data_IF_769452967841
#
_entry.id   IF_769452967841
#
_cell.length_a   1.000
_cell.length_b   1.000
_cell.length_c   1.000
_cell.angle_alpha   90.00
_cell.angle_beta   90.00
_cell.angle_gamma   90.00
#
_symmetry.space_group_name_H-M   'P 1'
#
loop_
_entity.id
_entity.type
_entity.pdbx_description
1 polymer ?
#
# COMPACT_ATOMS: atom_id res chain seq x y z
N UNK A 1 37.97 16.13 -4.16
CA UNK A 1 38.08 14.27 -2.96
C UNK A 1 37.36 15.23 -2.01
N UNK A 2 35.61 15.23 -1.88
CA UNK A 2 35.14 15.58 -0.21
C UNK A 2 34.71 14.26 0.06
N UNK A 3 35.21 13.55 1.17
CA UNK A 3 34.31 12.82 2.05
C UNK A 3 33.21 12.65 2.28
N UNK A 4 32.12 12.01 1.86
CA UNK A 4 31.13 11.84 2.85
C UNK A 4 30.77 11.66 4.24
N UNK A 5 30.77 12.89 4.66
CA UNK A 5 30.23 12.24 6.38
C UNK A 5 29.22 12.22 6.51
N UNK A 6 28.17 10.95 5.76
CA UNK A 6 27.00 10.44 6.05
C UNK A 6 26.89 8.74 5.65
N UNK A 7 27.88 8.20 6.95
CA UNK A 7 27.33 6.78 7.78
C UNK A 7 27.03 7.57 9.09
N UNK A 8 26.03 6.43 8.99
CA UNK A 8 25.02 5.51 10.31
C UNK A 8 24.69 6.18 11.27
N UNK A 9 23.03 6.50 11.04
CA UNK A 9 21.94 6.16 11.97
C UNK A 9 20.63 5.51 11.50
N UNK A 10 20.62 4.88 12.11
CA UNK A 10 19.16 3.71 11.73
C UNK A 10 19.68 3.07 10.50
N UNK A 11 20.21 1.78 10.71
CA UNK A 11 19.52 0.70 9.36
C UNK A 11 18.22 0.07 9.99
N UNK A 12 17.07 0.61 9.41
CA UNK A 12 15.49 0.05 9.99
C UNK A 12 15.55 -0.91 9.03
N UNK A 13 15.79 -1.90 9.80
CA UNK A 13 14.70 -3.22 8.95
C UNK A 13 13.61 -3.38 8.77
N UNK A 14 13.36 -2.89 7.48
CA UNK A 14 12.14 -2.87 6.47
C UNK A 14 11.70 -4.17 5.72
N UNK A 15 12.15 -5.14 6.29
CA UNK A 15 11.46 -6.30 5.61
C UNK A 15 9.94 -6.48 5.43
N UNK A 16 9.73 -6.56 4.71
CA UNK A 16 8.33 -7.23 4.51
C UNK A 16 8.31 -8.89 5.38
N UNK A 17 7.40 -9.60 5.60
CA UNK A 17 7.33 -10.57 6.39
C UNK A 17 7.63 -11.61 4.84
N UNK A 18 8.48 -12.47 4.99
CA UNK A 18 9.59 -13.38 3.90
C UNK A 18 7.96 -14.56 3.99
N UNK A 19 6.75 -14.11 4.69
CA UNK A 19 5.68 -14.43 4.42
C UNK A 19 4.35 -14.10 3.31
N UNK A 20 4.45 -13.03 3.73
CA UNK A 20 3.62 -12.24 2.51
C UNK A 20 3.13 -12.60 1.27
N UNK A 21 2.56 -13.05 0.63
CA UNK A 21 2.29 -13.46 -0.28
C UNK A 21 2.41 -12.11 -1.09
N UNK A 22 3.63 -11.79 -2.39
CA UNK A 22 4.09 -11.09 -2.95
C UNK A 22 3.38 -10.06 -3.23
N UNK A 23 2.84 -8.94 -2.78
CA UNK A 23 1.65 -7.87 -2.91
C UNK A 23 2.22 -7.09 -4.13
N UNK A 24 3.09 -7.26 -4.98
CA UNK A 24 3.78 -6.88 -6.13
C UNK A 24 2.46 -7.80 -7.28
N UNK A 25 1.92 -8.58 -7.02
CA UNK A 25 0.66 -8.79 -8.19
C UNK A 25 -0.55 -7.92 -7.84
N UNK A 26 -0.75 -7.02 -7.03
CA UNK A 26 -1.82 -5.91 -6.85
C UNK A 26 -0.89 -4.93 -7.79
N UNK A 27 0.02 -4.65 -7.93
CA UNK A 27 0.58 -3.45 -8.60
C UNK A 27 0.06 -3.56 -10.52
N UNK A 28 -0.74 -2.63 -11.37
CA UNK A 28 -0.94 -2.71 -12.69
C UNK A 28 -0.14 -2.23 -13.17
N UNK A 29 1.17 -3.29 -13.17
CA UNK A 29 2.27 -2.89 -13.65
C UNK A 29 2.37 -3.72 -15.67
N UNK A 30 2.98 -2.88 -16.13
CA UNK A 30 3.87 -3.35 -18.09
C UNK A 30 5.04 -3.56 -18.03
N UNK A 31 5.74 -3.84 -19.01
CA UNK A 31 7.22 -3.84 -19.05
C UNK A 31 7.37 -2.96 -19.15
N UNK A 32 6.33 -1.53 -19.34
CA UNK A 32 6.87 -0.40 -19.86
C UNK A 32 6.69 0.83 -18.92
N UNK A 33 6.20 -0.03 -17.45
CA UNK A 33 5.97 0.86 -16.32
C UNK A 33 7.03 1.52 -15.58
N UNK A 34 7.00 2.69 -14.94
CA UNK A 34 7.65 3.40 -14.27
C UNK A 34 7.25 3.30 -13.08
N UNK A 35 7.97 2.78 -11.77
CA UNK A 35 7.44 2.18 -10.59
C UNK A 35 8.52 3.22 -9.56
N UNK A 36 7.78 4.28 -8.63
CA UNK A 36 8.80 4.65 -7.68
C UNK A 36 8.40 4.30 -6.49
N UNK A 37 9.10 3.21 -5.56
CA UNK A 37 8.47 2.71 -4.44
C UNK A 37 9.70 3.67 -3.27
N UNK A 38 8.63 3.78 -2.18
CA UNK A 38 9.31 5.03 -1.30
C UNK A 38 9.05 3.74 0.15
N UNK A 39 10.19 4.07 0.55
CA UNK A 39 9.99 3.50 1.97
C UNK A 39 10.40 1.52 1.80
N UNK A 40 11.63 1.21 1.60
CA UNK A 40 12.16 0.23 1.61
C UNK A 40 13.65 -0.21 1.54
N UNK A 41 13.79 -1.52 2.11
CA UNK A 41 15.28 -1.68 1.64
C UNK A 41 15.86 -1.37 0.37
N UNK A 42 16.78 -0.37 0.01
CA UNK A 42 17.36 0.09 -0.90
C UNK A 42 17.55 -1.15 -2.58
N UNK A 43 17.98 -2.30 -2.21
CA UNK A 43 18.79 -3.35 -2.53
C UNK A 43 17.61 -4.41 -2.90
N UNK A 44 16.65 -5.28 -2.31
CA UNK A 44 15.75 -6.39 -2.15
C UNK A 44 14.60 -5.42 -3.36
N UNK A 45 14.23 -4.22 -3.53
CA UNK A 45 12.84 -4.05 -4.21
C UNK A 45 13.24 -3.90 -5.86
N UNK A 46 14.73 -2.79 -6.00
CA UNK A 46 14.63 -2.66 -7.30
C UNK A 46 15.06 -3.34 -8.10
N UNK A 47 16.14 -4.56 -7.81
CA UNK A 47 16.30 -5.82 -8.40
C UNK A 47 15.82 -6.69 -8.64
N UNK A 48 14.35 -6.60 -7.96
CA UNK A 48 13.19 -7.56 -8.55
C UNK A 48 12.30 -7.11 -9.47
N UNK A 49 12.47 -6.08 -9.78
CA UNK A 49 11.41 -5.49 -10.84
C UNK A 49 12.66 -5.04 -11.91
N UNK A 50 13.50 -4.98 -11.87
CA UNK A 50 14.41 -4.76 -13.04
C UNK A 50 14.52 -6.42 -13.53
N UNK A 51 14.31 -7.56 -12.68
CA UNK A 51 14.31 -8.93 -13.37
C UNK A 51 13.06 -9.17 -13.94
N UNK A 52 12.09 -8.39 -13.79
CA UNK A 52 10.74 -8.40 -14.98
C UNK A 52 10.59 -7.71 -15.59
N UNK A 53 11.99 -7.22 -16.01
CA UNK A 53 11.75 -5.72 -17.03
C UNK A 53 11.49 -4.50 -16.65
N UNK A 54 10.63 -4.36 -15.54
CA UNK A 54 9.78 -3.27 -15.39
C UNK A 54 11.27 -2.19 -14.83
N UNK A 55 10.94 -0.89 -15.11
CA UNK A 55 11.77 0.01 -14.59
C UNK A 55 11.51 0.77 -13.55
N UNK A 56 12.18 0.54 -12.19
CA UNK A 56 11.91 1.13 -11.09
C UNK A 56 12.90 1.63 -10.01
N UNK A 57 12.29 2.67 -9.93
CA UNK A 57 13.37 4.05 -8.79
C UNK A 57 13.17 3.66 -7.28
N UNK A 58 14.01 3.37 -6.11
CA UNK A 58 13.38 3.11 -4.45
C UNK A 58 14.19 4.19 -4.32
N UNK A 59 13.50 4.81 -3.52
CA UNK A 59 13.72 5.94 -2.71
C UNK A 59 13.73 5.49 -1.30
N UNK A 60 14.60 5.54 -0.15
CA UNK A 60 14.91 5.46 1.09
C UNK A 60 13.95 6.33 1.83
N UNK A 61 14.04 7.64 1.30
CA UNK A 61 13.14 9.03 2.66
C UNK A 61 11.99 8.76 2.63
N UNK A 62 11.68 9.75 3.37
CA UNK A 62 9.76 10.13 4.10
C UNK A 62 9.40 10.59 2.91
N UNK A 63 7.97 10.25 2.31
CA UNK A 63 7.51 10.87 1.37
C UNK A 63 7.46 12.46 1.58
N UNK A 64 7.64 13.34 2.58
CA UNK A 64 7.97 14.46 2.92
C UNK A 64 8.93 15.15 2.20
N UNK A 65 10.37 14.23 2.26
CA UNK A 65 11.57 15.12 1.49
C UNK A 65 11.54 14.23 0.04
N UNK A 66 10.96 13.51 -0.31
CA UNK A 66 10.86 13.34 -1.79
C UNK A 66 10.15 14.74 -2.09
N UNK A 67 9.42 14.79 -1.95
CA UNK A 67 9.09 16.63 -2.38
C UNK A 67 10.00 17.66 -2.33
N UNK A 68 10.65 17.67 -1.46
CA UNK A 68 12.20 18.32 -2.16
C UNK A 68 12.87 18.45 -2.57
N UNK A 69 13.34 16.86 -2.93
CA UNK A 69 14.49 16.90 -3.85
C UNK A 69 13.90 16.41 -5.55
N UNK A 70 12.44 15.60 -5.05
CA UNK A 70 12.07 16.03 -6.80
C UNK A 70 12.04 17.38 -7.27
N UNK A 71 13.04 18.06 -7.97
CA UNK A 71 12.71 18.36 -8.57
C UNK A 71 11.78 18.63 -9.52
N UNK A 72 10.81 20.41 -10.10
CA UNK A 72 10.06 20.33 -10.76
C UNK A 72 10.01 19.45 -12.10
N UNK A 73 11.23 18.91 -12.78
CA UNK A 73 11.70 17.95 -13.80
C UNK A 73 10.74 16.20 -13.66
N UNK A 74 10.53 15.80 -12.65
CA UNK A 74 10.31 14.50 -12.36
C UNK A 74 8.38 14.61 -11.71
N UNK A 75 7.76 15.51 -12.16
CA UNK A 75 6.12 15.46 -11.60
C UNK A 75 5.86 15.23 -13.07
N UNK A 76 4.64 14.54 -12.78
CA UNK A 76 3.95 13.66 -13.77
C UNK A 76 4.38 12.09 -14.28
N UNK A 77 5.57 12.28 -13.61
CA UNK A 77 6.70 10.65 -14.42
C UNK A 77 6.56 9.22 -14.14
N UNK A 78 5.88 9.03 -13.12
CA UNK A 78 5.55 7.36 -12.85
C UNK A 78 4.08 7.15 -12.68
N UNK A 79 4.22 5.70 -13.29
CA UNK A 79 2.39 5.49 -13.38
C UNK A 79 2.34 4.78 -12.07
N UNK A 80 3.36 4.53 -11.12
CA UNK A 80 2.53 3.87 -10.21
C UNK A 80 3.80 4.58 -9.15
N UNK A 81 3.24 4.84 -7.65
CA UNK A 81 3.95 5.67 -6.77
C UNK A 81 3.52 4.87 -5.75
N UNK A 82 4.41 3.24 -5.38
CA UNK A 82 4.12 2.32 -4.16
C UNK A 82 4.80 2.45 -2.62
N UNK A 83 4.35 2.68 -1.95
CA UNK A 83 4.29 3.08 -0.28
C UNK A 83 4.06 1.59 0.26
N UNK A 84 4.90 0.46 0.39
CA UNK A 84 4.32 -0.67 0.60
C UNK A 84 4.79 -1.02 2.41
N UNK A 85 5.29 -0.02 3.21
CA UNK A 85 5.10 0.16 4.58
C UNK A 85 4.15 1.54 5.29
N UNK A 86 3.46 1.72 4.19
CA UNK A 86 2.92 3.70 4.09
C UNK A 86 4.18 4.32 4.40
N UNK A 87 3.85 5.53 5.53
CA UNK A 87 4.63 6.63 5.70
C UNK A 87 4.71 6.69 7.18
N UNK A 88 6.15 7.01 7.63
CA UNK A 88 6.57 7.07 9.11
C UNK A 88 5.88 8.02 9.61
N UNK A 89 5.23 7.45 10.65
CA UNK A 89 4.07 8.09 11.68
C UNK A 89 4.55 9.00 12.80
N UNK A 90 5.96 9.26 12.80
CA UNK A 90 6.46 9.99 13.75
C UNK A 90 6.20 11.12 13.78
N UNK A 91 6.13 11.95 12.30
CA UNK A 91 6.37 12.87 11.77
C UNK A 91 5.03 13.79 10.97
N UNK A 92 4.19 12.95 10.79
CA UNK A 92 3.02 13.38 10.12
C UNK A 92 1.87 14.48 10.87
N UNK A 93 2.43 15.78 10.05
CA UNK A 93 1.05 17.18 10.29
C UNK A 93 0.28 17.08 9.84
N UNK A 94 0.35 16.38 8.59
CA UNK A 94 -1.21 16.24 7.42
C UNK A 94 -0.61 14.83 6.46
N UNK A 95 -1.53 14.30 6.38
CA UNK A 95 -1.79 13.00 6.01
C UNK A 95 -2.12 13.48 4.38
N UNK A 96 -3.06 14.32 4.17
CA UNK A 96 -3.93 14.64 3.08
C UNK A 96 -2.53 15.27 2.30
N UNK A 97 -1.90 16.11 2.21
CA UNK A 97 -0.66 16.68 2.10
C UNK A 97 0.38 15.76 1.13
N UNK A 98 0.59 15.12 2.16
CA UNK A 98 1.08 13.62 1.95
C UNK A 98 0.94 12.98 0.65
N UNK A 99 -0.36 12.68 0.53
CA UNK A 99 -0.97 12.38 -0.56
C UNK A 99 -1.67 13.21 -2.03
N UNK A 100 -1.62 14.22 -1.05
CA UNK A 100 -1.34 15.06 -2.63
C UNK A 100 0.33 14.98 -3.42
N UNK A 101 0.86 15.48 -2.56
CA UNK A 101 2.56 15.19 -2.94
C UNK A 101 2.66 14.46 -3.95
N UNK A 102 2.60 12.75 -2.92
CA UNK A 102 2.53 11.55 -4.00
C UNK A 102 1.82 11.56 -5.19
N UNK A 103 0.25 12.13 -5.81
CA UNK A 103 -0.25 12.47 -6.68
C UNK A 103 0.60 13.04 -7.79
N UNK A 104 1.36 14.21 -7.08
CA UNK A 104 1.72 15.25 -8.47
C UNK A 104 3.35 14.56 -9.13
N UNK A 105 3.69 13.16 -8.42
CA UNK A 105 5.27 12.66 -9.13
C UNK A 105 4.24 11.45 -10.03
N UNK A 106 2.83 10.82 -9.62
CA UNK A 106 2.25 10.38 -11.00
C UNK A 106 1.48 10.96 -11.98
N UNK A 107 1.55 10.33 -13.32
CA UNK A 107 0.95 10.76 -14.28
C UNK A 107 -0.36 10.79 -14.34
N UNK A 108 -1.13 11.56 -15.01
CA UNK A 108 -2.47 11.59 -15.24
C UNK A 108 -3.40 9.92 -15.03
N UNK A 109 -3.75 9.37 -14.28
CA UNK A 109 -4.72 7.86 -14.68
C UNK A 109 -3.67 6.94 -13.43
N UNK A 110 -2.00 7.64 -13.22
CA UNK A 110 -1.20 6.83 -12.26
C UNK A 110 -1.93 6.20 -11.36
N UNK A 111 -0.92 5.47 -10.40
CA UNK A 111 -1.89 4.47 -9.18
C UNK A 111 -0.79 4.89 -8.25
N UNK A 112 -1.35 5.13 -7.19
CA UNK A 112 -0.99 4.69 -5.68
C UNK A 112 -1.06 3.48 -4.96
N UNK A 113 0.46 2.95 -4.53
CA UNK A 113 -0.06 1.65 -3.53
C UNK A 113 0.49 2.23 -2.01
N UNK A 114 -0.62 1.17 -1.44
CA UNK A 114 -0.28 1.81 0.02
C UNK A 114 -0.49 1.00 1.42
N UNK A 115 0.53 0.51 1.67
CA UNK A 115 0.59 -0.57 2.43
C UNK A 115 0.08 0.14 4.23
N UNK A 116 -1.02 -0.22 5.37
CA UNK A 116 -1.26 -0.21 6.20
C UNK A 116 -1.80 -0.91 7.43
N UNK A 117 -1.20 -1.10 8.70
CA UNK A 117 -1.67 -1.35 9.96
C UNK A 117 -2.85 -0.98 10.38
N UNK A 118 -3.60 -1.71 10.70
CA UNK A 118 -5.42 -1.44 11.52
C UNK A 118 -5.09 -0.85 12.68
N UNK A 119 -5.72 0.26 13.05
CA UNK A 119 -5.44 0.99 14.20
C UNK A 119 -6.30 -0.17 15.19
N UNK A 120 -7.20 -0.25 14.61
CA UNK A 120 -8.58 -0.93 15.52
C UNK A 120 -8.92 -2.39 15.60
N UNK A 121 -7.47 -3.30 14.96
CA UNK A 121 -7.32 -4.35 14.81
C UNK A 121 -7.26 -5.00 15.98
N UNK A 122 -8.07 -6.12 16.62
CA UNK A 122 -8.18 -6.88 17.33
C UNK A 122 -6.95 -7.64 17.70
N UNK A 123 -6.44 -8.13 16.68
CA UNK A 123 -5.04 -8.92 16.46
C UNK A 123 -4.22 -8.06 16.51
N UNK A 124 -3.63 -7.42 17.52
CA UNK A 124 -2.37 -6.47 17.49
C UNK A 124 -0.94 -7.56 17.36
N UNK A 125 -1.13 -8.41 16.63
CA UNK A 125 0.33 -8.67 16.30
C UNK A 125 1.72 -7.58 16.24
N UNK A 126 2.78 -7.30 16.75
CA UNK A 126 3.02 -6.26 16.54
C UNK A 126 4.13 -6.28 15.09
N UNK A 127 3.59 -7.09 14.54
CA UNK A 127 4.21 -7.32 13.61
C UNK A 127 5.19 -6.26 12.43
N UNK A 128 5.01 -5.13 12.46
CA UNK A 128 6.04 -4.24 12.33
C UNK A 128 6.02 -2.81 12.91
N UNK A 129 7.32 -2.83 13.85
CA UNK A 129 7.29 -1.56 14.72
C UNK A 129 7.93 -0.47 13.27
N UNK A 130 6.91 0.79 13.39
CA UNK A 130 6.93 1.60 12.64
C UNK A 130 6.03 1.67 11.28
N UNK A 131 4.99 0.60 11.35
CA UNK A 131 4.13 0.70 9.74
C UNK A 131 3.23 1.89 10.20
N UNK A 132 2.93 2.28 9.40
CA UNK A 132 2.00 3.40 9.15
C UNK A 132 0.61 2.80 9.71
N UNK A 133 0.06 3.62 10.32
CA UNK A 133 -1.20 2.99 11.17
C UNK A 133 -2.51 4.01 11.30
N UNK A 134 -3.85 3.24 10.70
CA UNK A 134 -4.87 4.25 10.19
C UNK A 134 -5.79 3.01 9.87
N UNK A 135 -7.16 3.77 9.95
CA UNK A 135 -8.36 2.18 9.41
C UNK A 135 -8.65 2.39 8.21
N UNK A 136 -9.43 1.66 7.52
CA UNK A 136 -9.81 1.72 6.24
C UNK A 136 -10.39 2.77 5.80
N UNK A 137 -11.41 3.19 6.36
CA UNK A 137 -12.65 4.30 6.25
C UNK A 137 -11.76 5.39 6.24
N UNK A 138 -10.66 5.86 7.24
CA UNK A 138 -9.98 7.05 7.24
C UNK A 138 -9.21 7.19 5.88
N UNK A 139 -8.16 5.87 5.47
CA UNK A 139 -7.37 6.29 4.55
C UNK A 139 -8.76 6.32 3.51
N UNK A 140 -9.58 5.77 2.77
CA UNK A 140 -9.96 5.85 1.64
C UNK A 140 -10.72 7.50 1.80
N UNK A 141 -10.73 8.00 2.83
CA UNK A 141 -11.48 9.41 2.92
C UNK A 141 -10.32 10.53 3.02
N UNK A 142 -9.43 10.29 3.11
CA UNK A 142 -8.22 11.15 2.84
C UNK A 142 -7.23 10.79 1.74
N UNK A 143 -7.82 9.31 1.04
CA UNK A 143 -7.18 9.72 -0.69
C UNK A 143 -8.28 10.21 -1.69
N UNK A 144 -9.37 10.14 -1.13
CA UNK A 144 -10.84 10.70 -2.06
C UNK A 144 -10.28 12.41 -1.97
N UNK A 145 -10.32 12.50 -0.69
CA UNK A 145 -9.56 14.61 -0.38
C UNK A 145 -8.58 15.07 -1.12
N UNK A 146 -7.62 13.82 -1.28
CA UNK A 146 -6.31 14.49 -1.88
C UNK A 146 -6.59 14.31 -3.45
N UNK A 147 -7.98 13.73 -4.03
CA UNK A 147 -8.00 13.81 -5.61
C UNK A 147 -7.48 12.12 -5.97
N UNK A 148 -7.88 11.08 -5.37
CA UNK A 148 -7.75 9.86 -5.86
C UNK A 148 -9.10 9.29 -6.07
N UNK A 149 -9.33 8.58 -6.99
CA UNK A 149 -10.81 7.86 -7.73
C UNK A 149 -10.27 6.32 -7.63
N UNK A 150 -11.27 5.17 -8.16
CA UNK A 150 -11.19 3.92 -8.24
C UNK A 150 -10.07 3.68 -6.89
N UNK A 151 -10.61 3.58 -5.82
CA UNK A 151 -10.03 3.04 -4.61
C UNK A 151 -10.65 1.45 -4.15
N UNK A 152 -9.34 0.38 -4.15
CA UNK A 152 -9.33 -1.08 -4.05
C UNK A 152 -8.75 -0.82 -2.65
N UNK A 153 -9.65 -1.81 -1.68
CA UNK A 153 -8.72 -2.08 -0.79
C UNK A 153 -8.68 -3.77 -0.39
N UNK A 154 -7.39 -4.07 -0.19
CA UNK A 154 -7.03 -5.70 -0.12
C UNK A 154 -7.00 -5.87 1.28
N UNK A 155 -7.54 -6.79 2.30
CA UNK A 155 -7.10 -7.26 3.07
C UNK A 155 -5.84 -8.21 3.36
N UNK A 156 -5.08 -8.43 4.52
CA UNK A 156 -4.41 -9.42 4.60
C UNK A 156 -4.77 -10.31 6.01
N UNK A 157 -4.68 -12.44 5.78
CA UNK A 157 -5.24 -12.79 6.46
C UNK A 157 -3.77 -13.61 7.03
N UNK A 158 -3.36 -13.93 7.71
CA UNK A 158 -2.71 -14.91 7.90
C UNK A 158 -3.19 -15.82 8.52
N UNK A 159 -2.68 -17.11 7.62
CA UNK A 159 -2.66 -18.46 7.41
C UNK A 159 -1.59 -19.09 8.57
N UNK A 160 -2.40 -19.71 9.00
CA UNK A 160 -1.16 -21.02 9.98
C UNK A 160 -0.33 -21.59 9.05
N UNK A 161 -1.20 -22.57 7.77
CA UNK A 161 -0.33 -23.77 7.20
C UNK A 161 0.04 -23.05 5.40
N UNK A 162 -0.30 -21.64 5.24
CA UNK A 162 0.59 -20.88 3.57
C UNK A 162 0.35 -20.06 4.19
N UNK A 163 1.41 -19.36 2.95
CA UNK A 163 1.88 -18.03 2.97
C UNK A 163 0.85 -17.21 3.09
N UNK A 164 0.80 -15.68 3.62
CA UNK A 164 -0.72 -14.75 4.23
C UNK A 164 -1.20 -14.65 2.68
N UNK A 165 -2.71 -14.57 2.58
CA UNK A 165 -3.32 -14.65 1.36
C UNK A 165 -3.60 -12.60 1.63
N UNK A 166 -3.51 -12.26 0.48
CA UNK A 166 -4.05 -10.93 0.52
C UNK A 166 -5.26 -11.01 -0.47
N UNK A 167 -6.56 -10.67 -0.57
CA UNK A 167 -7.55 -10.06 -0.63
C UNK A 167 -8.39 -9.41 -0.92
N UNK A 168 -8.94 -8.87 -2.12
CA UNK A 168 -9.71 -7.94 -2.35
C UNK A 168 -11.15 -7.89 -1.36
N UNK A 169 -11.48 -6.60 -0.74
CA UNK A 169 -12.40 -6.27 0.13
C UNK A 169 -13.77 -6.13 -0.40
N UNK A 170 -14.04 -6.37 -1.54
CA UNK A 170 -15.37 -6.71 -2.20
C UNK A 170 -16.41 -7.71 -2.07
N UNK A 171 -17.66 -7.06 -1.53
CA UNK A 171 -18.31 -8.33 -0.70
C UNK A 171 -18.37 -9.28 -1.17
N UNK A 172 -18.39 -9.62 -2.88
CA UNK A 172 -18.77 -11.56 -3.35
C UNK A 172 -17.32 -11.68 -3.70
N UNK A 173 -16.30 -10.82 -3.13
CA UNK A 173 -14.89 -11.58 -3.36
C UNK A 173 -14.56 -12.06 -2.06
N UNK A 174 -14.79 -11.28 -0.98
CA UNK A 174 -14.64 -11.52 0.34
C UNK A 174 -15.79 -13.01 0.57
N UNK A 175 -16.34 -12.64 0.50
CA UNK A 175 -17.49 -13.91 0.35
C UNK A 175 -16.48 -15.09 -0.06
N UNK A 176 -16.62 -15.52 -1.20
CA UNK A 176 -16.11 -16.53 -1.46
C UNK A 176 -14.56 -16.75 -0.95
N UNK A 177 -13.81 -15.89 -0.38
CA UNK A 177 -12.33 -15.97 0.32
C UNK A 177 -12.76 -16.85 1.52
N UNK A 178 -13.52 -15.88 2.40
CA UNK A 178 -13.83 -16.79 3.67
C UNK A 178 -14.64 -17.88 3.66
N UNK A 179 -15.96 -18.57 2.26
CA UNK A 179 -16.24 -19.49 2.40
C UNK A 179 -15.21 -20.67 2.14
N UNK A 180 -14.51 -20.11 0.87
CA UNK A 180 -13.38 -21.29 0.69
C UNK A 180 -12.40 -21.33 2.02
N UNK A 181 -11.76 -20.48 2.60
CA UNK A 181 -10.75 -20.46 4.24
C UNK A 181 -11.77 -21.64 4.99
N UNK A 182 -12.57 -21.16 5.22
CA UNK A 182 -13.81 -21.79 6.51
C UNK A 182 -14.39 -22.91 5.90
N UNK A 183 -14.37 -23.96 4.47
CA UNK A 183 -15.17 -24.59 4.13
C UNK A 183 -15.31 -25.91 4.72
N UNK A 184 -14.07 -26.36 5.58
CA UNK A 184 -13.83 -27.56 6.15
C UNK A 184 -13.73 -27.16 7.71
N UNK A 185 -14.14 -25.93 8.00
CA UNK A 185 -14.13 -25.77 9.49
C UNK A 185 -15.44 -25.43 10.05
N UNK A 186 -16.45 -24.94 8.97
CA UNK A 186 -17.71 -23.97 9.41
C UNK A 186 -19.14 -25.09 8.34
N UNK A 187 -20.28 -25.66 9.23
CA UNK A 187 -21.40 -25.75 8.62
C UNK A 187 -21.40 -24.86 6.96
N UNK A 188 -22.32 -25.78 6.21
CA UNK A 188 -22.40 -24.43 5.27
C UNK A 188 -23.56 -23.94 5.33
N UNK A 189 -24.53 -24.01 6.15
CA UNK A 189 -25.23 -23.08 6.52
C UNK A 189 -24.84 -21.54 7.13
N UNK A 190 -23.73 -21.87 7.93
CA UNK A 190 -22.88 -20.44 8.45
C UNK A 190 -21.85 -20.23 7.45
N UNK A 191 -21.61 -20.47 6.64
CA UNK A 191 -20.79 -20.34 5.04
C UNK A 191 -21.66 -19.44 4.30
N UNK A 192 -23.10 -19.58 4.18
CA UNK A 192 -23.75 -18.61 3.40
C UNK A 192 -24.01 -17.59 3.96
N UNK A 193 -23.47 -17.14 5.35
CA UNK A 193 -23.89 -15.61 5.60
C UNK A 193 -22.49 -15.03 5.49
N UNK A 194 -21.43 -14.97 4.81
CA UNK A 194 -19.97 -14.57 4.77
C UNK A 194 -20.47 -14.26 3.31
N UNK A 195 -21.19 -14.87 2.46
CA UNK A 195 -21.66 -13.48 0.96
C UNK A 195 -22.31 -12.48 1.49
N UNK A 196 -22.92 -11.99 2.73
CA UNK A 196 -23.83 -10.95 3.51
C UNK A 196 -22.84 -9.46 2.79
N UNK A 197 -23.40 -9.14 2.82
CA UNK A 197 -22.78 -7.41 2.75
C UNK A 197 -22.55 -6.44 3.93
N UNK A 198 -22.94 -6.96 4.77
CA UNK A 198 -23.03 -6.41 6.35
C UNK A 198 -21.46 -6.99 6.65
N UNK A 199 -21.13 -8.00 6.36
CA UNK A 199 -19.99 -9.03 6.88
C UNK A 199 -18.59 -7.92 6.24
N UNK A 200 -18.82 -7.93 5.55
CA UNK A 200 -17.62 -6.74 4.83
C UNK A 200 -17.01 -5.48 5.91
N UNK A 201 -18.20 -4.57 6.16
CA UNK A 201 -17.90 -4.06 7.84
C UNK A 201 -17.01 -4.62 8.55
N UNK A 202 -17.73 -5.97 9.28
CA UNK A 202 -17.10 -6.03 10.35
C UNK A 202 -15.75 -6.93 9.96
N UNK A 203 -15.24 -7.33 9.09
CA UNK A 203 -13.80 -8.08 8.67
C UNK A 203 -13.04 -6.70 8.32
N UNK A 204 -13.46 -5.63 8.18
CA UNK A 204 -12.44 -4.42 7.95
C UNK A 204 -11.83 -4.24 9.77
N UNK A 205 -12.59 -4.56 10.41
CA UNK A 205 -11.62 -4.57 12.21
C UNK A 205 -11.40 -5.47 12.52
N UNK A 206 -11.03 -6.74 12.06
CA UNK A 206 -10.75 -8.16 12.32
C UNK A 206 -9.25 -8.23 11.67
N UNK A 207 -9.06 -7.59 10.68
CA UNK A 207 -7.85 -7.96 9.85
C UNK A 207 -6.51 -6.91 10.40
N UNK A 208 -5.36 -7.41 10.11
CA UNK A 208 -4.19 -6.45 10.90
C UNK A 208 -3.89 -5.35 10.42
N UNK A 209 -3.87 -5.90 8.56
CA UNK A 209 -3.23 -4.91 7.70
C UNK A 209 -4.00 -5.16 6.47
N UNK A 210 -3.32 -3.63 5.84
CA UNK A 210 -4.32 -3.76 4.33
C UNK A 210 -3.33 -2.91 3.10
N UNK A 211 -3.61 -3.49 1.82
CA UNK A 211 -3.14 -2.61 1.19
C UNK A 211 -4.59 -2.03 0.46
N UNK A 212 -4.35 -0.65 0.14
CA UNK A 212 -5.18 0.08 -0.88
C UNK A 212 -4.24 0.11 -2.64
N UNK A 213 -5.04 0.09 -3.51
CA UNK A 213 -4.31 1.08 -4.72
C UNK A 213 -5.40 2.07 -5.06
N UNK A 214 -5.30 2.70 -5.38
CA UNK A 214 -5.78 4.47 -6.14
C UNK A 214 -5.43 4.89 -7.42
N UNK A 215 -6.48 5.44 -8.15
CA UNK A 215 -5.91 6.24 -9.42
C UNK A 215 -6.01 7.67 -8.95
N UNK A 216 -5.21 8.13 -9.09
CA UNK A 216 -4.99 9.60 -9.64
C UNK A 216 -5.81 10.13 -10.47
N UNK A 217 -7.19 11.06 -9.88
CA UNK A 217 -7.69 12.12 -10.86
C UNK A 217 -6.83 13.33 -11.22
N UNK A 218 -6.23 13.11 -12.40
CA UNK A 218 -5.57 14.41 -13.05
C UNK A 218 -7.04 15.18 -13.86
N UNK A 219 -7.58 15.23 -13.23
CA UNK A 219 -8.13 16.61 -14.19
C UNK A 219 -7.33 17.74 -14.55
N UNK A 220 -6.71 17.94 -15.74
CA UNK A 220 -5.31 18.61 -16.19
C UNK A 220 -5.95 20.44 -15.32
N UNK A 221 -5.52 21.03 -14.38
CA UNK A 221 -5.08 22.25 -14.05
C UNK A 221 -4.70 23.21 -15.19
N UNK A 222 -6.49 23.33 -16.04
CA UNK A 222 -6.11 24.37 -16.75
C UNK A 222 -5.74 25.64 -16.42
N UNK A 223 -4.60 26.14 -16.25
CA UNK A 223 -3.74 27.18 -15.93
C UNK A 223 -4.93 28.20 -16.46
N UNK A 224 -5.37 29.13 -16.03
CA UNK A 224 -6.33 30.22 -15.96
C UNK A 224 -5.35 31.34 -15.83
#
# INVERSE_FOLDING_TARGET
MVESKYRSETSFQHSLPKSSSDWRFLLPITENSRVLIIGGEQDDFTDLFNKIGVSSVTWLCNPSAVAGELNENNQNYFDIVALPFGFPAAKLTDEIEVFRTVRRLLHPGGSIFLGFSNKLGLFRKAFIANSYQSTPHHVIRHLRLSGYSDIDLYGVMSNLETPEYIFPLKADLLGFTLQHRYRYLLPARLLHYFSSRPLVSIVLYLLSYYFVIAKSNHTPETNL
#
